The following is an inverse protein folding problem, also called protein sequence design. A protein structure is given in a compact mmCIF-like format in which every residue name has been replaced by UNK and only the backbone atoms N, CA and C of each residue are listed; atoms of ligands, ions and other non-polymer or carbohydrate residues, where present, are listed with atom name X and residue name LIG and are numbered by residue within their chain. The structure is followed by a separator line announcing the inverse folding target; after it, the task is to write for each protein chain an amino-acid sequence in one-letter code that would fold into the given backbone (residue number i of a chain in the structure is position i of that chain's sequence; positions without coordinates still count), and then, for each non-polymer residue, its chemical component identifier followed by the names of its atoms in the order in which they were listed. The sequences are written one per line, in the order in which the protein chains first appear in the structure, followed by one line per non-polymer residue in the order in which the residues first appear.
data_IF_573585337864
#
_entry.id   IF_573585337864
#
_cell.length_a   1.000
_cell.length_b   1.000
_cell.length_c   1.000
_cell.angle_alpha   90.00
_cell.angle_beta   90.00
_cell.angle_gamma   90.00
#
_symmetry.space_group_name_H-M   'P 1'
#
loop_
_entity.id
_entity.type
_entity.pdbx_description
1 polymer ?
2 polymer ?
#
# COMPACT_ATOMS: atom_id res chain seq x y z
N UNK A 1 6.54 17.70 3.26
CA UNK A 1 7.35 18.66 2.43
C UNK A 1 8.83 18.53 2.79
N UNK A 2 9.13 18.16 4.01
CA UNK A 2 10.55 18.01 4.41
C UNK A 2 10.94 16.53 4.38
N UNK A 3 9.99 15.65 4.16
CA UNK A 3 10.31 14.20 4.12
C UNK A 3 9.27 13.48 3.27
N UNK A 4 9.14 12.19 3.46
CA UNK A 4 8.13 11.42 2.65
C UNK A 4 6.86 11.21 3.49
N UNK A 5 5.91 10.48 2.96
CA UNK A 5 4.65 10.25 3.72
C UNK A 5 4.32 8.76 3.70
N UNK A 6 3.51 8.33 2.78
CA UNK A 6 3.16 6.87 2.72
C UNK A 6 4.44 6.06 2.49
N UNK A 7 5.46 6.69 1.94
CA UNK A 7 6.73 5.94 1.69
C UNK A 7 7.10 5.13 2.94
N UNK A 8 7.42 5.78 4.02
CA UNK A 8 7.77 5.04 5.25
C UNK A 8 6.53 4.32 5.77
N UNK A 9 5.37 4.87 5.55
CA UNK A 9 4.14 4.17 6.01
C UNK A 9 4.27 2.74 5.50
N UNK A 10 4.95 2.58 4.41
CA UNK A 10 5.19 1.23 3.85
C UNK A 10 6.49 0.71 4.47
N UNK A 11 7.43 1.60 4.71
CA UNK A 11 8.71 1.18 5.33
C UNK A 11 8.42 0.41 6.62
N UNK A 12 7.26 0.61 7.19
CA UNK A 12 6.92 -0.09 8.46
C UNK A 12 6.13 -1.37 8.16
N UNK A 13 5.45 -1.43 7.05
CA UNK A 13 4.69 -2.66 6.72
C UNK A 13 5.65 -3.85 6.86
N UNK A 14 5.64 -4.49 8.02
CA UNK A 14 6.57 -5.64 8.31
C UNK A 14 7.55 -5.91 7.17
N UNK A 15 8.79 -5.53 7.36
CA UNK A 15 9.82 -5.76 6.30
C UNK A 15 9.70 -7.16 5.71
N UNK A 16 9.17 -8.09 6.47
CA UNK A 16 9.03 -9.49 5.95
C UNK A 16 8.53 -9.43 4.50
N UNK A 17 7.27 -9.16 4.32
CA UNK A 17 6.71 -9.09 2.94
C UNK A 17 5.79 -7.86 2.85
N UNK A 18 4.87 -7.76 3.79
CA UNK A 18 3.94 -6.60 3.79
C UNK A 18 4.70 -5.31 3.47
N UNK A 19 5.98 -5.25 3.70
CA UNK A 19 6.75 -4.01 3.40
C UNK A 19 6.81 -3.82 1.88
N UNK A 20 7.77 -4.43 1.24
CA UNK A 20 7.89 -4.27 -0.25
C UNK A 20 6.51 -4.38 -0.90
N UNK A 21 5.60 -5.05 -0.26
CA UNK A 21 4.23 -5.18 -0.84
C UNK A 21 3.54 -3.82 -0.80
N UNK A 22 3.22 -3.36 0.37
CA UNK A 22 2.55 -2.04 0.49
C UNK A 22 3.26 -1.06 -0.44
N UNK A 23 4.56 -1.15 -0.50
CA UNK A 23 5.29 -0.25 -1.42
C UNK A 23 4.68 -0.50 -2.80
N UNK A 24 4.65 -1.74 -3.20
CA UNK A 24 4.05 -2.10 -4.51
C UNK A 24 2.72 -1.37 -4.69
N UNK A 25 1.88 -1.43 -3.70
CA UNK A 25 0.54 -0.77 -3.77
C UNK A 25 0.69 0.70 -4.14
N UNK A 26 1.37 1.47 -3.33
CA UNK A 26 1.53 2.93 -3.64
C UNK A 26 2.81 3.17 -4.45
N UNK A 27 3.40 2.15 -4.99
CA UNK A 27 4.65 2.35 -5.78
C UNK A 27 4.34 2.30 -7.26
N UNK A 28 3.71 1.25 -7.70
CA UNK A 28 3.40 1.14 -9.15
C UNK A 28 2.18 2.01 -9.48
N UNK A 29 1.81 2.07 -10.74
CA UNK A 29 0.64 2.90 -11.14
C UNK A 29 -0.47 2.76 -10.10
N UNK A 30 -1.35 3.72 -10.01
CA UNK A 30 -2.45 3.65 -9.01
C UNK A 30 -3.22 2.34 -9.19
N UNK A 31 -3.08 1.71 -10.34
CA UNK A 31 -3.81 0.44 -10.57
C UNK A 31 -2.89 -0.58 -11.26
N UNK A 32 -1.64 -0.25 -11.41
CA UNK A 32 -0.70 -1.21 -12.07
C UNK A 32 -0.70 -2.53 -11.29
N UNK A 33 -0.57 -2.44 -9.99
CA UNK A 33 -0.57 -3.68 -9.16
C UNK A 33 -1.75 -3.61 -8.18
N UNK A 34 -2.07 -2.45 -7.70
CA UNK A 34 -3.21 -2.30 -6.75
C UNK A 34 -4.35 -3.24 -7.19
N UNK A 35 -4.45 -3.46 -8.47
CA UNK A 35 -5.53 -4.34 -9.01
C UNK A 35 -5.05 -5.80 -9.13
N UNK A 36 -4.22 -6.08 -10.10
CA UNK A 36 -3.73 -7.49 -10.27
C UNK A 36 -3.47 -8.12 -8.91
N UNK A 37 -3.14 -7.31 -7.93
CA UNK A 37 -2.88 -7.84 -6.57
C UNK A 37 -4.13 -7.68 -5.68
N UNK A 38 -4.81 -6.57 -5.75
CA UNK A 38 -6.01 -6.40 -4.88
C UNK A 38 -7.29 -6.72 -5.67
N UNK A 39 -7.20 -7.52 -6.70
CA UNK A 39 -8.41 -7.85 -7.49
C UNK A 39 -8.44 -9.35 -7.80
N UNK A 40 -7.55 -9.81 -8.64
CA UNK A 40 -7.53 -11.25 -8.99
C UNK A 40 -6.71 -12.03 -7.95
N UNK A 41 -7.02 -11.85 -6.69
CA UNK A 41 -6.25 -12.58 -5.63
C UNK A 41 -6.74 -14.02 -5.55
N UNK A 42 -5.85 -14.96 -5.39
CA UNK A 42 -6.26 -16.39 -5.29
C UNK A 42 -6.51 -16.73 -3.82
N UNK A 43 -5.48 -16.73 -3.02
CA UNK A 43 -5.64 -17.05 -1.58
C UNK A 43 -5.06 -15.90 -0.75
N UNK A 44 -5.12 -14.70 -1.26
CA UNK A 44 -4.58 -13.53 -0.51
C UNK A 44 -3.14 -13.84 -0.06
N UNK A 45 -2.22 -13.79 -0.99
CA UNK A 45 -0.78 -14.05 -0.70
C UNK A 45 -0.33 -13.18 0.47
N UNK A 46 -0.24 -11.89 0.28
CA UNK A 46 0.18 -11.00 1.39
C UNK A 46 0.24 -9.55 0.91
N UNK A 47 0.92 -9.30 -0.18
CA UNK A 47 0.99 -7.90 -0.67
C UNK A 47 -0.39 -7.39 -1.01
N UNK A 48 -1.28 -8.25 -1.39
CA UNK A 48 -2.63 -7.74 -1.73
C UNK A 48 -3.29 -7.18 -0.46
N UNK A 49 -3.36 -7.93 0.60
CA UNK A 49 -4.01 -7.38 1.84
C UNK A 49 -3.22 -6.17 2.34
N UNK A 50 -1.99 -6.39 2.70
CA UNK A 50 -1.15 -5.26 3.20
C UNK A 50 -1.22 -4.11 2.22
N UNK A 51 -0.77 -4.38 1.05
CA UNK A 51 -0.71 -3.33 0.04
C UNK A 51 -2.11 -2.92 -0.45
N UNK A 52 -3.15 -3.60 -0.03
CA UNK A 52 -4.52 -3.20 -0.49
C UNK A 52 -4.95 -2.04 0.38
N UNK A 53 -4.73 -2.15 1.66
CA UNK A 53 -5.10 -1.02 2.55
C UNK A 53 -4.06 0.07 2.37
N UNK A 54 -2.85 -0.31 2.07
CA UNK A 54 -1.75 0.68 1.87
C UNK A 54 -1.90 1.36 0.50
N UNK A 55 -2.35 0.63 -0.48
CA UNK A 55 -2.52 1.24 -1.83
C UNK A 55 -3.79 2.11 -1.80
N UNK A 56 -4.87 1.55 -1.35
CA UNK A 56 -6.13 2.33 -1.27
C UNK A 56 -5.85 3.60 -0.47
N UNK A 57 -5.29 3.49 0.71
CA UNK A 57 -5.01 4.73 1.49
C UNK A 57 -4.18 5.68 0.63
N UNK A 58 -3.03 5.23 0.15
CA UNK A 58 -2.18 6.11 -0.71
C UNK A 58 -3.08 6.92 -1.64
N UNK A 59 -4.04 6.29 -2.24
CA UNK A 59 -4.97 7.00 -3.15
C UNK A 59 -5.75 8.05 -2.36
N UNK A 60 -6.52 7.61 -1.42
CA UNK A 60 -7.33 8.55 -0.60
C UNK A 60 -6.54 9.82 -0.30
N UNK A 61 -5.36 9.71 0.24
CA UNK A 61 -4.59 10.96 0.53
C UNK A 61 -3.94 11.48 -0.74
N UNK A 62 -2.92 10.80 -1.23
CA UNK A 62 -2.20 11.27 -2.45
C UNK A 62 -3.11 12.14 -3.33
N UNK A 63 -4.31 11.72 -3.57
CA UNK A 63 -5.25 12.55 -4.39
C UNK A 63 -5.30 13.95 -3.77
N UNK A 64 -5.78 14.05 -2.56
CA UNK A 64 -5.85 15.37 -1.89
C UNK A 64 -5.33 15.22 -0.45
N UNK A 65 -4.13 14.70 -0.30
CA UNK A 65 -3.56 14.51 1.07
C UNK A 65 -3.87 15.73 1.92
N UNK A 66 -4.80 15.62 2.83
CA UNK A 66 -5.14 16.79 3.70
C UNK A 66 -6.01 16.31 4.86
N UNK A 67 -6.94 15.43 4.62
CA UNK A 67 -7.81 14.93 5.70
C UNK A 67 -7.17 13.71 6.35
N UNK A 68 -7.90 12.99 7.16
CA UNK A 68 -7.33 11.79 7.83
C UNK A 68 -6.73 10.86 6.77
N UNK A 69 -6.23 9.73 7.18
CA UNK A 69 -5.63 8.79 6.18
C UNK A 69 -5.84 7.34 6.67
N UNK A 70 -6.19 6.47 5.77
CA UNK A 70 -6.41 5.04 6.18
C UNK A 70 -5.05 4.36 6.41
N UNK A 71 -4.90 3.13 5.98
CA UNK A 71 -3.60 2.43 6.18
C UNK A 71 -2.50 3.17 5.42
N UNK B 1 -3.41 -3.81 6.08
CA UNK B 1 -2.22 -3.07 5.58
C UNK B 1 -0.94 -3.69 6.13
N UNK B 2 -0.81 -3.75 7.41
CA UNK B 2 0.43 -4.31 8.00
C UNK B 2 0.37 -5.84 7.89
N UNK B 3 1.50 -6.48 7.84
CA UNK B 3 1.51 -7.97 7.75
C UNK B 3 2.49 -8.55 8.77
N UNK B 4 1.99 -9.11 9.83
CA UNK B 4 2.90 -9.69 10.87
C UNK B 4 2.06 -10.29 11.99
#
# INVERSE_FOLDING_TARGET
MLQKKIEEIAAKYKHSVVKKCCYDGASVNNDETCEQRAARISLGPRCIKAFTECCVVASQLRANISHKDMC
CLGR
#
